data_IF_945369730525
#
_entry.id   IF_945369730525
#
_cell.length_a   1.000
_cell.length_b   1.000
_cell.length_c   1.000
_cell.angle_alpha   90.00
_cell.angle_beta   90.00
_cell.angle_gamma   90.00
#
_symmetry.space_group_name_H-M   'P 1'
#
loop_
_entity.id
_entity.type
_entity.pdbx_description
1 polymer ?
#
# COMPACT_ATOMS: atom_id res chain seq x y z
N UNK A 1 -11.19 -0.25 -13.08
CA UNK A 1 -10.08 0.06 -12.33
C UNK A 1 -9.92 -0.88 -11.08
N UNK A 2 -9.21 -2.14 -10.50
CA UNK A 2 -9.14 -2.81 -9.77
C UNK A 2 -7.69 -2.47 -9.22
N UNK A 3 -7.46 -2.30 -7.73
CA UNK A 3 -6.13 -2.29 -7.01
C UNK A 3 -6.38 -2.96 -5.85
N UNK A 4 -5.17 -3.58 -5.50
CA UNK A 4 -5.38 -4.34 -4.27
C UNK A 4 -4.88 -3.11 -2.84
N UNK A 5 -5.65 -3.41 -1.94
CA UNK A 5 -6.45 -2.10 -1.16
C UNK A 5 -5.28 -2.55 0.43
N UNK A 6 -4.48 -2.35 1.09
CA UNK A 6 -3.59 -1.88 1.98
C UNK A 6 -4.59 -0.28 3.04
N UNK A 7 -5.26 -0.83 3.48
CA UNK A 7 -5.21 0.16 4.84
C UNK A 7 -4.40 0.48 6.02
N UNK A 8 -3.76 -0.39 6.49
CA UNK A 8 -2.57 -0.35 7.63
C UNK A 8 -3.60 0.60 9.04
N UNK A 9 -2.94 0.09 9.76
CA UNK A 9 -3.26 0.31 11.27
C UNK A 9 -3.88 1.93 11.21
N UNK A 10 -3.83 2.92 10.98
CA UNK A 10 -4.19 3.72 11.35
C UNK A 10 -5.63 4.00 10.88
N UNK A 11 -5.92 3.68 9.17
CA UNK A 11 -7.48 3.88 8.47
C UNK A 11 -8.26 2.87 9.02
N UNK A 12 -7.89 1.54 9.91
CA UNK A 12 -9.02 0.82 10.52
C UNK A 12 -9.18 1.68 12.29
N UNK A 13 -8.18 2.47 12.60
CA UNK A 13 -8.49 2.96 14.05
C UNK A 13 -8.48 4.04 13.98
N UNK A 14 -7.33 5.33 14.06
CA UNK A 14 -7.58 6.65 14.01
C UNK A 14 -8.21 7.18 13.44
N UNK A 15 -8.74 6.90 12.03
CA UNK A 15 -8.43 7.39 10.89
C UNK A 15 -9.62 6.91 9.89
N UNK A 16 -10.73 6.41 10.30
CA UNK A 16 -11.55 5.68 10.14
C UNK A 16 -12.65 6.13 8.89
N UNK A 17 -12.76 7.49 9.45
CA UNK A 17 -13.53 8.54 8.27
C UNK A 17 -12.58 8.44 6.57
N UNK A 18 -11.47 8.77 6.79
CA UNK A 18 -10.37 8.37 5.92
C UNK A 18 -10.00 6.93 4.70
N UNK A 19 -10.46 5.76 5.47
CA UNK A 19 -10.74 4.96 5.25
C UNK A 19 -12.01 4.99 4.15
N UNK A 20 -13.10 4.94 4.87
CA UNK A 20 -14.59 5.52 4.37
C UNK A 20 -15.03 5.99 3.26
N UNK A 21 -14.36 7.35 3.51
CA UNK A 21 -14.07 8.24 2.04
C UNK A 21 -13.14 7.77 1.33
N UNK A 22 -11.76 7.00 1.45
CA UNK A 22 -10.91 6.63 0.11
C UNK A 22 -12.23 5.53 -0.29
N UNK A 23 -12.53 4.63 0.15
CA UNK A 23 -13.10 3.56 -0.44
C UNK A 23 -14.57 3.53 -1.03
N UNK A 24 -15.39 4.97 -0.57
CA UNK A 24 -16.61 5.74 -1.20
C UNK A 24 -16.04 6.12 -2.61
N UNK A 25 -15.42 7.29 -2.71
CA UNK A 25 -14.63 7.41 -3.43
C UNK A 25 -13.71 6.74 -4.95
N UNK A 26 -13.06 5.69 -4.17
CA UNK A 26 -12.81 4.50 -5.51
C UNK A 26 -14.06 4.22 -6.03
N UNK A 27 -15.25 3.75 -5.34
CA UNK A 27 -16.87 2.97 -5.82
C UNK A 27 -16.95 3.76 -6.50
N UNK A 28 -17.37 5.75 -6.11
CA UNK A 28 -17.81 6.20 -6.91
C UNK A 28 -17.47 6.78 -8.26
N UNK A 29 -15.83 6.39 -8.37
CA UNK A 29 -14.90 6.38 -9.68
C UNK A 29 -15.02 5.36 -10.42
N UNK A 30 -15.50 4.34 -10.45
CA UNK A 30 -15.81 2.72 -10.69
C UNK A 30 -14.55 2.01 -10.68
N UNK A 31 -13.42 2.60 -9.42
CA UNK A 31 -12.74 1.27 -8.81
C UNK A 31 -12.62 0.57 -8.05
N UNK A 32 -12.66 -0.55 -8.08
CA UNK A 32 -12.72 -1.58 -7.31
C UNK A 32 -11.70 -1.71 -6.31
N UNK A 33 -11.36 -1.95 -4.99
CA UNK A 33 -10.64 -2.15 -4.00
C UNK A 33 -11.03 -3.25 -3.17
N UNK A 34 -9.73 -3.76 -3.75
CA UNK A 34 -9.72 -5.60 -2.81
C UNK A 34 -8.62 -5.45 -1.80
N UNK A 35 -9.20 -5.88 -0.60
CA UNK A 35 -8.53 -5.41 0.85
C UNK A 35 -7.20 -6.65 0.79
N UNK A 36 -5.82 -6.39 1.04
CA UNK A 36 -4.78 -7.83 1.45
C UNK A 36 -5.53 -7.94 2.56
N UNK A 37 -5.67 -9.43 2.61
CA UNK A 37 -5.62 -10.89 3.90
C UNK A 37 -4.78 -10.18 4.51
N UNK A 38 -4.90 -10.78 5.99
CA UNK A 38 -3.85 -11.03 6.73
C UNK A 38 -2.54 -10.05 6.43
N UNK A 39 -2.78 -8.81 6.55
CA UNK A 39 -1.65 -7.56 6.39
C UNK A 39 -1.13 -7.33 7.39
N UNK A 40 0.24 -6.44 7.91
CA UNK A 40 0.34 -6.58 9.05
C UNK A 40 1.30 -4.54 8.70
N UNK A 41 1.06 -4.46 10.07
CA UNK A 41 1.24 -2.52 10.51
C UNK A 41 2.58 -2.49 9.51
N UNK A 42 2.72 -1.25 8.97
CA UNK A 42 3.96 -1.06 8.17
C UNK A 42 5.57 -0.81 9.06
N UNK A 43 4.74 -0.48 10.53
CA UNK A 43 6.24 -0.10 11.53
C UNK A 43 6.51 1.29 11.52
N UNK A 44 5.36 2.01 10.53
CA UNK A 44 5.75 3.85 10.85
C UNK A 44 5.92 3.94 12.52
N UNK A 45 7.02 5.01 12.77
CA UNK A 45 7.24 5.36 13.85
C UNK A 45 7.74 4.71 14.82
N UNK A 46 7.81 3.45 15.07
CA UNK A 46 8.33 2.42 15.74
C UNK A 46 9.72 1.89 15.42
N UNK A 47 9.75 1.13 14.41
CA UNK A 47 10.08 0.18 13.76
C UNK A 47 11.64 0.10 13.91
N UNK A 48 12.08 1.31 13.13
CA UNK A 48 13.31 2.16 12.79
C UNK A 48 14.41 2.45 14.04
N UNK A 49 13.15 2.71 15.10
CA UNK A 49 14.32 3.02 16.19
C UNK A 49 14.87 1.31 17.08
N UNK A 50 13.92 0.55 16.79
CA UNK A 50 14.20 -0.76 17.16
C UNK A 50 14.89 -1.54 16.45
N UNK A 51 15.10 -1.85 14.90
CA UNK A 51 15.28 -2.54 13.99
C UNK A 51 15.70 -2.15 12.55
N UNK A 52 16.64 -2.02 12.15
CA UNK A 52 16.75 -1.61 10.50
C UNK A 52 15.76 -3.04 10.06
N UNK A 53 16.62 -4.22 9.94
CA UNK A 53 15.86 -5.55 9.51
C UNK A 53 14.26 -5.25 9.87
N UNK A 54 13.79 -4.76 10.82
CA UNK A 54 12.55 -5.23 11.53
C UNK A 54 11.75 -3.53 10.22
N UNK A 55 12.26 -3.04 10.37
CA UNK A 55 11.92 -1.46 9.56
C UNK A 55 11.54 -1.91 7.74
N UNK A 56 12.59 -3.06 7.20
CA UNK A 56 12.17 -3.19 5.95
C UNK A 56 11.06 -4.44 6.16
N UNK A 57 10.97 -5.69 7.08
CA UNK A 57 10.40 -6.89 6.90
C UNK A 57 8.95 -6.63 7.15
N UNK A 58 8.38 -5.75 8.16
CA UNK A 58 6.95 -5.50 8.22
C UNK A 58 6.39 -4.63 6.56
N UNK A 59 6.91 -3.98 5.96
CA UNK A 59 6.45 -3.36 5.02
C UNK A 59 6.83 -4.86 4.02
N UNK A 60 7.71 -5.33 3.45
CA UNK A 60 8.03 -7.03 2.69
C UNK A 60 6.93 -7.94 3.26
N UNK A 61 6.25 -7.86 3.96
CA UNK A 61 5.30 -8.78 4.73
C UNK A 61 3.70 -8.42 3.72
N UNK A 62 3.75 -7.22 3.80
CA UNK A 62 2.17 -7.14 2.85
C UNK A 62 2.69 -6.82 1.41
N UNK A 63 3.74 -6.87 1.13
CA UNK A 63 4.22 -7.17 -0.13
C UNK A 63 4.35 -8.18 -1.23
N UNK A 64 4.44 -9.31 -0.02
CA UNK A 64 4.67 -10.60 0.09
C UNK A 64 3.49 -11.30 -0.40
N UNK A 65 2.58 -10.52 0.34
CA UNK A 65 1.56 -10.99 0.62
C UNK A 65 0.43 -10.85 -0.87
N UNK A 66 0.59 -9.35 -1.04
CA UNK A 66 0.31 -9.07 -2.75
C UNK A 66 1.20 -9.87 -3.55
N UNK A 67 2.08 -10.22 -3.80
CA UNK A 67 2.73 -11.15 -4.70
C UNK A 67 2.32 -12.82 -4.81
N UNK A 68 1.66 -12.94 -3.70
CA UNK A 68 0.56 -14.54 -3.56
C UNK A 68 -0.40 -13.88 -4.21
N UNK A 69 -1.30 -13.16 -4.17
CA UNK A 69 -3.13 -12.39 -4.56
C UNK A 69 -2.48 -12.10 -6.16
N UNK A 70 -1.48 -11.69 -6.58
CA UNK A 70 -1.32 -11.50 -8.03
C UNK A 70 0.09 -11.56 -8.54
N UNK A 71 0.09 -11.97 -10.01
CA UNK A 71 1.83 -11.61 -10.41
C UNK A 71 1.84 -10.02 -10.56
N UNK A 72 1.65 -9.33 -10.87
CA UNK A 72 2.30 -8.05 -10.88
C UNK A 72 1.12 -6.84 -10.09
N UNK A 73 1.05 -7.33 -9.04
CA UNK A 73 0.03 -6.81 -8.00
C UNK A 73 0.27 -4.93 -7.50
N UNK A 74 -0.66 -4.09 -8.15
CA UNK A 74 -0.77 -2.63 -7.91
C UNK A 74 -1.75 -2.55 -6.51
N UNK A 75 -0.30 -2.50 -5.86
CA UNK A 75 -1.09 -2.11 -4.32
C UNK A 75 -1.55 -0.59 -3.94
N UNK A 76 -2.62 -0.02 -3.47
CA UNK A 76 -3.15 1.35 -3.13
C UNK A 76 -2.96 1.57 -1.42
N UNK A 77 -1.99 2.21 -1.25
CA UNK A 77 -1.92 3.06 -0.08
C UNK A 77 -2.56 4.31 0.14
N UNK A 78 -3.06 4.57 0.92
CA UNK A 78 -3.84 5.70 1.09
C UNK A 78 -2.97 6.82 2.29
N UNK A 79 -2.31 5.79 3.40
CA UNK A 79 -1.32 6.48 3.95
C UNK A 79 -0.21 6.53 4.20
N UNK A 80 0.30 8.34 4.12
CA UNK A 80 1.74 8.54 3.23
C UNK A 80 2.72 7.74 4.12
N UNK A 81 2.54 7.21 5.26
CA UNK A 81 3.41 6.75 6.10
C UNK A 81 4.09 5.30 5.55
N UNK A 82 2.59 4.54 5.49
CA UNK A 82 2.29 3.20 4.60
C UNK A 82 3.57 3.27 3.60
N UNK A 83 2.56 4.24 2.52
CA UNK A 83 3.39 4.55 1.48
C UNK A 83 4.95 4.50 0.64
N UNK A 84 5.23 5.07 2.13
CA UNK A 84 7.18 5.42 2.20
C UNK A 84 7.69 4.36 2.66
N UNK A 85 6.91 3.54 3.67
CA UNK A 85 7.80 2.71 4.22
C UNK A 85 7.35 1.34 3.30
N UNK A 86 6.37 0.87 2.59
CA UNK A 86 6.16 -0.21 1.34
C UNK A 86 7.41 0.57 0.08
N UNK A 87 6.99 1.40 -0.31
CA UNK A 87 7.91 2.30 -1.17
C UNK A 87 9.60 1.99 -1.05
N UNK A 88 9.85 2.23 -0.16
CA UNK A 88 11.13 2.18 0.48
C UNK A 88 11.40 0.86 0.09
N UNK A 89 11.09 -0.48 0.31
CA UNK A 89 11.27 -1.92 0.83
C UNK A 89 10.90 -2.29 -1.00
N UNK A 90 9.81 -1.69 -1.73
CA UNK A 90 10.01 -2.00 -2.84
C UNK A 90 11.33 -1.30 -3.84
N UNK A 91 11.55 0.06 -3.61
CA UNK A 91 12.93 0.26 -4.86
C UNK A 91 14.41 -0.01 -3.95
N UNK A 92 14.43 -0.81 -2.71
CA UNK A 92 15.57 -1.12 -1.90
C UNK A 92 16.02 -2.44 -2.29
N UNK A 93 14.60 -3.54 -2.75
CA UNK A 93 15.23 -4.86 -3.09
C UNK A 93 15.41 -4.95 -4.44
N UNK A 94 15.16 -4.21 -5.22
CA UNK A 94 15.55 -4.15 -6.67
C UNK A 94 17.30 -4.09 -7.09
N UNK A 95 17.91 -3.25 -5.74
CA UNK A 95 19.23 -2.92 -5.97
C UNK A 95 20.18 -3.39 -5.05
N UNK A 96 19.68 -4.40 -3.97
CA UNK A 96 20.44 -5.12 -3.12
C UNK A 96 19.54 -6.48 -3.12
N UNK A 97 19.81 -7.61 -3.53
CA UNK A 97 20.15 -9.08 -2.92
C UNK A 97 19.95 -9.25 -1.86
N UNK A 98 20.82 -9.02 -1.25
CA UNK A 98 21.59 -9.42 0.07
C UNK A 98 20.69 -8.81 0.93
N UNK A 99 20.12 -7.68 1.35
CA UNK A 99 18.72 -7.47 1.90
C UNK A 99 17.54 -8.36 1.82
N UNK A 100 17.54 -8.42 -0.10
CA UNK A 100 16.50 -9.23 -0.38
C UNK A 100 16.28 -10.94 0.60
N UNK A 101 17.83 -11.46 0.27
CA UNK A 101 17.86 -12.59 1.02
C UNK A 101 17.45 -12.91 2.53
N UNK A 102 17.78 -11.72 2.93
CA UNK A 102 17.85 -11.70 4.57
C UNK A 102 16.11 -11.17 4.75
N UNK A 103 15.62 -10.72 4.11
CA UNK A 103 14.27 -10.00 4.34
C UNK A 103 13.49 -11.67 4.12
N UNK A 104 14.19 -12.54 2.96
CA UNK A 104 12.85 -13.74 2.56
C UNK A 104 13.51 -14.79 3.74
N UNK A 105 14.48 -15.00 4.47
CA UNK A 105 15.21 -15.45 5.67
C UNK A 105 13.91 -15.62 6.28
N UNK A 106 13.41 -14.46 6.78
CA UNK A 106 12.40 -13.89 8.19
C UNK A 106 11.12 -14.53 7.29
N UNK A 107 10.58 -14.32 6.36
CA UNK A 107 9.36 -14.23 5.48
C UNK A 107 9.37 -15.47 5.45
N UNK A 108 10.21 -16.78 5.16
CA UNK A 108 10.05 -18.10 5.09
C UNK A 108 9.17 -18.54 6.38
N UNK A 109 9.17 -18.07 7.75
CA UNK A 109 8.98 -18.30 9.22
C UNK A 109 6.94 -17.91 8.85
N UNK A 110 6.86 -17.30 7.82
CA UNK A 110 5.05 -17.23 7.54
C UNK A 110 4.61 -17.84 6.45
N UNK A 111 5.84 -18.49 5.95
CA UNK A 111 5.39 -19.56 4.23
C UNK A 111 5.09 -18.29 3.60
N UNK A 112 5.94 -17.07 3.67
CA UNK A 112 5.91 -15.98 2.50
C UNK A 112 7.27 -15.96 1.80
N UNK A 113 6.75 -15.57 0.68
CA UNK A 113 8.41 -15.01 -0.39
C UNK A 113 7.85 -13.66 -0.97
N UNK A 114 9.14 -12.84 -0.98
CA UNK A 114 9.00 -11.49 -1.72
C UNK A 114 10.09 -11.99 -3.15
N UNK A 115 9.29 -11.09 -4.22
CA UNK A 115 10.37 -11.54 -5.27
C UNK A 115 10.12 -10.37 -6.12
N UNK A 116 9.66 -9.21 -5.94
CA UNK A 116 10.21 -7.66 -5.84
C UNK A 116 8.71 -7.46 -7.69
N UNK A 117 8.00 -7.76 -7.63
CA UNK A 117 7.04 -7.78 -8.01
C UNK A 117 6.02 -6.66 -7.84
N UNK A 118 5.72 -6.67 -6.82
CA UNK A 118 4.76 -5.36 -6.18
C UNK A 118 5.35 -4.06 -6.42
N UNK A 119 3.98 -3.18 -6.98
CA UNK A 119 4.03 -1.62 -7.33
C UNK A 119 3.29 -0.96 -5.96
N UNK A 120 3.83 -0.11 -5.87
CA UNK A 120 2.96 0.21 -4.39
C UNK A 120 2.75 2.13 -5.09
N UNK A 121 1.63 2.26 -5.29
CA UNK A 121 0.81 3.38 -5.59
C UNK A 121 0.25 4.49 -4.61
N UNK A 122 0.60 5.10 -3.92
CA UNK A 122 0.11 6.28 -3.41
C UNK A 122 -2.18 6.60 -4.02
N UNK A 123 -2.61 6.95 -2.95
CA UNK A 123 -3.75 7.62 -3.68
C UNK A 123 -3.99 8.30 -4.63
N UNK A 124 -3.22 9.35 -4.37
CA UNK A 124 -2.90 10.54 -4.97
C UNK A 124 -2.71 10.28 -6.52
N UNK A 125 -1.57 9.59 -6.31
CA UNK A 125 -0.97 9.17 -7.64
C UNK A 125 -2.13 8.53 -8.55
N UNK A 126 -2.65 7.71 -8.00
CA UNK A 126 -3.46 6.82 -8.66
C UNK A 126 -4.70 7.97 -9.07
N UNK A 127 -5.16 8.69 -8.07
CA UNK A 127 -6.10 9.75 -8.81
C UNK A 127 -5.46 10.60 -9.64
N UNK A 128 -3.94 11.31 -9.81
CA UNK A 128 -3.45 11.61 -10.69
C UNK A 128 -3.54 11.21 -11.92
N UNK A 129 -2.91 9.81 -12.20
CA UNK A 129 -2.63 9.61 -13.21
C UNK A 129 -3.54 8.66 -13.65
N UNK A 130 -4.26 8.02 -12.75
CA UNK A 130 -5.28 6.90 -13.35
C UNK A 130 -6.62 7.14 -13.56
N UNK A 131 -6.97 8.15 -12.43
CA UNK A 131 -8.86 8.99 -12.67
C UNK A 131 -8.55 10.24 -13.24
N UNK A 132 -7.72 11.11 -13.43
CA UNK A 132 -7.33 12.45 -13.70
C UNK A 132 -8.39 13.19 -13.59
N UNK A 133 -7.89 14.70 -13.80
CA UNK A 133 -8.60 15.75 -13.44
C UNK A 133 -10.20 16.03 -13.95
N UNK A 134 -10.52 15.62 -15.10
CA UNK A 134 -11.62 15.32 -15.50
C UNK A 134 -13.29 14.39 -14.89
N UNK A 135 -12.18 13.18 -14.81
CA UNK A 135 -13.23 12.14 -14.18
C UNK A 135 -13.77 12.79 -13.05
N UNK A 136 -12.60 13.57 -12.41
CA UNK A 136 -13.10 13.83 -10.84
C UNK A 136 -14.18 15.58 -11.13
N UNK A 137 -14.03 16.33 -11.98
CA UNK A 137 -14.73 17.10 -12.37
C UNK A 137 -15.94 16.98 -12.55
N UNK A 138 -16.28 16.00 -13.39
CA UNK A 138 -18.14 15.66 -13.78
C UNK A 138 -18.22 14.93 -12.93
N UNK A 139 -18.19 14.28 -11.59
CA UNK A 139 -18.31 14.22 -10.57
C UNK A 139 -18.76 15.05 -9.39
N UNK A 140 -18.25 15.85 -9.18
CA UNK A 140 -18.31 17.36 -8.31
C UNK A 140 -19.71 17.63 -8.00
N UNK A 141 -20.47 17.01 -6.56
CA UNK A 141 -21.69 17.26 -6.38
C UNK A 141 -21.60 18.24 -6.07
N UNK A 142 -21.11 19.34 -5.04
CA UNK A 142 -21.17 20.13 -4.27
C UNK A 142 -19.75 20.59 -4.60
N UNK A 143 -19.54 21.70 -5.11
CA UNK A 143 -18.06 22.85 -5.48
C UNK A 143 -17.73 23.42 -4.27
N UNK A 144 -16.53 23.54 -4.25
CA UNK A 144 -15.83 24.14 -3.21
C UNK A 144 -16.02 25.31 -2.72
N UNK A 145 -16.73 26.30 -4.26
CA UNK A 145 -16.46 27.79 -4.51
C UNK A 145 -17.27 28.44 -3.74
N UNK A 146 -17.84 28.10 -2.28
CA UNK A 146 -19.14 28.26 -1.33
C UNK A 146 -20.66 28.96 -2.23
#
# INVERSE_FOLDING_TARGET
MRYLYYPGCSLEGTALEYNISTKKFMESVGAELVELKDWTCCGASAASAVSSLLSMVLPAINLAIAEETEEYPEILVPCSACYLNLKIVEEKIKKDYGLLKKINTVLAEKNLRLEGRAKVRHLLDVISEDIGEETIRTRVKKSLDG
#
